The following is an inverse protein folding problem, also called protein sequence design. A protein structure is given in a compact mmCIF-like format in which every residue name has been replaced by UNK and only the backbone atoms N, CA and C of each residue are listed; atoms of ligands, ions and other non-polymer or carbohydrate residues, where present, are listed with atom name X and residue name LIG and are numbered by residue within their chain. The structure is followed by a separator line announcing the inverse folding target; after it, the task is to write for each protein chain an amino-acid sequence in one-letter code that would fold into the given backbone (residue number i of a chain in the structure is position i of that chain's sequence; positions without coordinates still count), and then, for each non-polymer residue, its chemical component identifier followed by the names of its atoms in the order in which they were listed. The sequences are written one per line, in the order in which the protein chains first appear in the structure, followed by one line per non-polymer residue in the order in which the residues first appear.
data_IF_679463229302
#
_entry.id   IF_679463229302
#
_cell.length_a   1.000
_cell.length_b   1.000
_cell.length_c   1.000
_cell.angle_alpha   90.00
_cell.angle_beta   90.00
_cell.angle_gamma   90.00
#
_symmetry.space_group_name_H-M   'P 1'
#
loop_
_entity.id
_entity.type
_entity.pdbx_description
1 polymer ?
#
# COMPACT_ATOMS: atom_id res chain seq x y z
N UNK A 1 77.89 17.27 -1.22
CA UNK A 1 77.39 15.68 -0.27
C UNK A 1 75.88 15.72 0.58
N UNK A 2 74.73 14.82 -0.22
CA UNK A 2 74.84 13.74 -1.00
C UNK A 2 73.42 14.11 -1.47
N UNK A 3 73.10 13.51 -2.92
CA UNK A 3 71.86 13.24 -3.55
C UNK A 3 71.82 11.81 -3.24
N UNK A 4 70.31 11.43 -2.51
CA UNK A 4 69.55 10.28 -3.20
C UNK A 4 68.46 10.58 -3.32
N UNK A 5 67.73 9.87 -4.32
CA UNK A 5 66.61 9.60 -5.45
C UNK A 5 65.46 8.68 -5.11
N UNK A 6 64.75 8.94 -5.53
CA UNK A 6 63.68 7.80 -5.58
C UNK A 6 62.83 7.39 -3.98
N UNK A 7 61.32 7.12 -4.69
CA UNK A 7 60.51 6.41 -4.99
C UNK A 7 58.85 6.22 -5.15
N UNK A 8 58.79 6.58 -6.79
CA UNK A 8 57.03 6.84 -6.44
C UNK A 8 56.49 5.50 -6.68
N UNK A 9 55.12 5.84 -5.16
CA UNK A 9 54.33 4.66 -4.73
C UNK A 9 53.51 4.86 -6.18
N UNK A 10 53.48 3.47 -6.91
CA UNK A 10 52.29 3.71 -7.75
C UNK A 10 50.94 3.07 -6.90
N UNK A 11 50.90 4.10 -6.57
CA UNK A 11 49.05 3.43 -6.13
C UNK A 11 48.25 3.06 -7.15
N UNK A 12 48.02 2.03 -7.21
CA UNK A 12 47.22 1.43 -8.23
C UNK A 12 45.71 1.60 -7.92
N UNK A 13 45.01 2.34 -9.05
CA UNK A 13 43.01 2.86 -8.75
C UNK A 13 42.83 1.94 -9.07
N UNK A 14 42.31 0.91 -8.11
CA UNK A 14 41.16 0.19 -8.29
C UNK A 14 39.67 0.09 -7.89
N UNK A 15 39.45 1.23 -8.37
CA UNK A 15 37.82 1.63 -7.69
C UNK A 15 37.16 2.35 -8.65
N UNK A 16 37.22 2.12 -9.83
CA UNK A 16 36.27 2.75 -11.22
C UNK A 16 35.23 1.66 -11.31
N UNK A 17 35.11 -0.12 -11.34
CA UNK A 17 34.24 -0.88 -11.70
C UNK A 17 32.95 -0.77 -10.53
N UNK A 18 33.40 -0.87 -9.78
CA UNK A 18 32.25 -0.93 -8.43
C UNK A 18 31.50 -0.16 -8.67
N UNK A 19 31.30 1.13 -9.05
CA UNK A 19 30.52 2.01 -8.96
C UNK A 19 29.87 1.66 -10.37
N UNK A 20 29.94 1.04 -11.67
CA UNK A 20 28.95 0.53 -12.79
C UNK A 20 27.88 -0.11 -12.58
N UNK A 21 28.04 -1.45 -11.66
CA UNK A 21 27.26 -2.14 -11.65
C UNK A 21 25.98 -1.62 -10.50
N UNK A 22 26.01 -0.56 -9.62
CA UNK A 22 25.02 -0.14 -8.98
C UNK A 22 24.10 0.64 -9.66
N UNK A 23 24.58 1.33 -10.91
CA UNK A 23 23.70 2.02 -12.21
C UNK A 23 23.00 1.09 -13.06
N UNK A 24 23.11 -0.37 -12.91
CA UNK A 24 22.68 -1.30 -13.29
C UNK A 24 21.17 -2.27 -13.12
N UNK A 25 21.11 -1.57 -11.65
CA UNK A 25 19.62 -2.27 -10.92
C UNK A 25 18.87 -1.60 -10.34
N UNK A 26 19.33 0.05 -10.76
CA UNK A 26 17.71 0.92 -10.32
C UNK A 26 16.75 0.33 -11.12
N UNK A 27 15.87 -0.73 -10.79
CA UNK A 27 14.57 -0.57 -11.18
C UNK A 27 13.74 0.88 -10.74
N UNK A 28 13.67 1.51 -11.63
CA UNK A 28 12.53 2.29 -11.36
C UNK A 28 11.28 1.74 -10.73
N UNK A 29 11.29 2.38 -9.50
CA UNK A 29 9.33 1.64 -9.03
C UNK A 29 8.97 2.81 -9.77
N UNK A 30 7.82 2.80 -9.91
CA UNK A 30 7.09 3.15 -10.82
C UNK A 30 6.03 3.94 -9.64
N UNK A 31 5.91 4.86 -9.01
CA UNK A 31 5.18 5.23 -7.83
C UNK A 31 3.64 4.81 -8.41
N UNK A 32 3.28 4.39 -7.35
CA UNK A 32 1.57 4.11 -7.54
C UNK A 32 1.38 5.21 -6.71
N UNK A 33 0.27 5.98 -7.22
CA UNK A 33 0.05 6.79 -6.94
C UNK A 33 -1.63 6.97 -6.76
N UNK A 34 -1.71 6.75 -5.50
CA UNK A 34 -3.76 6.58 -4.61
C UNK A 34 -4.65 7.94 -4.89
N UNK A 35 -5.43 7.20 -5.93
CA UNK A 35 -6.58 8.65 -5.63
C UNK A 35 -7.65 7.55 -4.93
N UNK A 36 -8.47 9.06 -4.56
CA UNK A 36 -9.86 8.72 -3.83
C UNK A 36 -11.07 9.20 -4.72
N UNK A 37 -11.32 8.17 -5.11
CA UNK A 37 -12.92 8.52 -6.00
C UNK A 37 -13.93 8.80 -5.09
N UNK A 38 -14.65 9.34 -5.21
CA UNK A 38 -16.06 10.30 -4.43
C UNK A 38 -17.14 8.99 -4.56
N UNK A 39 -17.35 8.13 -2.87
CA UNK A 39 -18.04 7.65 -3.56
C UNK A 39 -19.27 7.81 -2.67
N UNK A 40 -21.13 7.70 -2.77
CA UNK A 40 -22.20 7.75 -2.15
C UNK A 40 -22.69 6.58 -1.39
N UNK A 41 -22.75 6.57 -0.42
CA UNK A 41 -23.22 5.35 0.32
C UNK A 41 -23.83 6.04 1.07
N UNK A 42 -25.30 5.55 1.80
CA UNK A 42 -26.16 5.90 2.97
C UNK A 42 -25.61 5.88 3.94
N UNK A 43 -24.53 4.89 4.47
CA UNK A 43 -23.44 4.77 5.45
C UNK A 43 -22.59 4.53 5.35
N UNK A 44 -21.87 4.49 6.31
CA UNK A 44 -20.38 3.58 5.98
C UNK A 44 -20.65 2.19 6.01
N UNK A 45 -19.88 1.53 5.44
CA UNK A 45 -20.01 0.16 5.11
C UNK A 45 -18.54 -0.38 4.99
N UNK A 46 -18.56 -1.61 6.31
CA UNK A 46 -17.36 -2.37 6.19
C UNK A 46 -17.46 -3.77 6.40
N UNK A 47 -16.70 -4.44 6.47
CA UNK A 47 -16.75 -6.33 6.40
C UNK A 47 -17.80 -6.65 5.46
N UNK A 48 -17.87 -6.06 3.75
CA UNK A 48 -18.60 -5.65 2.99
C UNK A 48 -17.45 -7.12 1.91
N UNK A 49 -18.12 -7.77 0.60
CA UNK A 49 -17.35 -8.02 -0.28
C UNK A 49 -17.24 -7.29 -1.84
N UNK A 50 -16.49 -7.32 -2.04
CA UNK A 50 -15.93 -6.36 -3.07
C UNK A 50 -15.79 -6.81 -4.43
N UNK A 51 -16.05 -6.88 -5.58
CA UNK A 51 -15.47 -7.74 -6.91
C UNK A 51 -15.76 -6.46 -8.34
N UNK A 52 -14.72 -6.69 -8.78
CA UNK A 52 -14.37 -5.86 -10.23
C UNK A 52 -15.45 -6.98 -10.97
N UNK A 53 -16.31 -6.70 -12.02
CA UNK A 53 -17.32 -7.22 -12.80
C UNK A 53 -17.15 -6.84 -14.58
N UNK A 54 -16.26 -6.02 -14.40
CA UNK A 54 -16.11 -5.49 -16.02
C UNK A 54 -14.93 -4.22 -15.50
N UNK A 55 -14.41 -3.60 -16.84
CA UNK A 55 -13.26 -2.61 -16.98
C UNK A 55 -13.90 -1.30 -16.39
N UNK A 56 -15.11 -1.36 -15.82
CA UNK A 56 -15.30 -0.20 -15.89
C UNK A 56 -16.28 -0.05 -14.47
N UNK A 57 -16.64 -1.14 -13.56
CA UNK A 57 -17.78 -1.77 -13.13
C UNK A 57 -17.28 -2.80 -11.70
N UNK A 58 -17.38 -1.82 -10.12
CA UNK A 58 -17.11 -3.00 -9.02
C UNK A 58 -18.33 -3.37 -8.26
N UNK A 59 -19.25 -4.40 -8.01
CA UNK A 59 -20.03 -4.51 -6.75
C UNK A 59 -19.47 -4.67 -5.66
N UNK A 60 -20.16 -4.19 -4.69
CA UNK A 60 -20.06 -4.11 -2.99
C UNK A 60 -21.88 -5.35 -2.85
N UNK A 61 -21.15 -6.06 -1.88
CA UNK A 61 -22.32 -6.90 -1.12
C UNK A 61 -21.98 -6.94 0.21
N UNK A 62 -23.15 -6.91 0.76
CA UNK A 62 -23.82 -7.12 2.16
C UNK A 62 -22.71 -6.37 3.51
N UNK A 63 -22.16 -6.87 4.23
CA UNK A 63 -21.39 -6.02 5.38
C UNK A 63 -22.56 -5.62 6.43
N UNK A 64 -20.96 -4.94 7.07
CA UNK A 64 -21.62 -4.03 8.42
C UNK A 64 -21.94 -2.44 7.57
N UNK A 65 -23.17 -1.70 8.07
CA UNK A 65 -23.76 -0.52 7.38
C UNK A 65 -24.19 0.42 8.81
N UNK A 66 -23.55 0.05 9.98
CA UNK A 66 -23.40 0.94 10.85
C UNK A 66 -22.90 2.39 10.89
N UNK A 67 -23.73 3.66 11.11
CA UNK A 67 -23.02 4.70 10.88
C UNK A 67 -21.54 5.14 11.67
N UNK A 68 -20.79 4.23 12.55
CA UNK A 68 -20.23 4.23 13.04
C UNK A 68 -18.72 3.19 12.56
N UNK A 69 -19.76 1.99 12.04
CA UNK A 69 -18.61 1.08 10.88
C UNK A 69 -18.42 -0.17 12.39
N UNK A 70 -17.60 -0.66 11.96
CA UNK A 70 -17.06 -1.55 13.12
C UNK A 70 -17.07 -1.29 13.90
N UNK A 71 -17.29 -1.43 15.45
CA UNK A 71 -16.42 -1.08 16.62
C UNK A 71 -16.04 -2.06 17.27
N UNK A 72 -14.68 -1.26 17.72
CA UNK A 72 -13.90 -2.43 18.66
C UNK A 72 -14.33 -2.54 20.23
N UNK A 73 -14.81 -3.72 20.60
CA UNK A 73 -15.48 -4.29 21.96
C UNK A 73 -14.24 -4.67 22.58
N UNK A 74 -13.66 -3.97 23.93
CA UNK A 74 -13.14 -4.95 24.59
C UNK A 74 -13.99 -5.53 26.14
N UNK A 75 -13.63 -6.80 25.71
CA UNK A 75 -14.42 -7.56 27.30
C UNK A 75 -13.63 -7.90 27.97
N UNK A 76 -13.89 -7.46 28.99
CA UNK A 76 -12.76 -7.40 29.93
C UNK A 76 -12.84 -9.07 30.74
N UNK A 77 -14.31 -10.00 30.81
CA UNK A 77 -14.59 -11.30 30.98
C UNK A 77 -15.96 -11.48 30.19
N UNK A 78 -15.25 -12.42 29.57
CA UNK A 78 -14.20 -13.56 28.70
C UNK A 78 -12.93 -12.30 28.41
N UNK A 79 -11.94 -12.48 28.44
CA UNK A 79 -10.98 -11.85 27.87
C UNK A 79 -10.90 -11.85 26.28
N UNK A 80 -11.94 -11.26 26.07
CA UNK A 80 -12.01 -11.05 24.31
C UNK A 80 -11.98 -10.14 23.26
N UNK A 81 -11.26 -9.17 22.77
CA UNK A 81 -11.46 -8.52 22.33
C UNK A 81 -12.08 -8.71 20.47
N UNK A 82 -12.93 -7.81 19.70
CA UNK A 82 -14.21 -8.07 18.85
C UNK A 82 -14.01 -7.04 18.32
N UNK A 83 -14.00 -7.12 17.13
CA UNK A 83 -14.80 -5.93 16.13
C UNK A 83 -16.18 -6.44 16.12
N UNK A 84 -17.53 -5.32 16.47
CA UNK A 84 -18.72 -5.81 15.93
C UNK A 84 -19.41 -4.85 15.42
N UNK A 85 -20.02 -5.28 14.69
CA UNK A 85 -21.57 -4.14 14.03
C UNK A 85 -22.82 -4.58 14.59
N UNK A 86 -23.02 -3.30 14.49
CA UNK A 86 -24.14 -3.30 15.82
C UNK A 86 -25.69 -3.42 13.92
N UNK A 87 -25.03 -3.20 12.97
CA UNK A 87 -26.21 -3.05 11.87
C UNK A 87 -25.46 -3.94 10.58
N UNK A 88 -26.46 -4.80 10.61
CA UNK A 88 -26.15 -5.81 8.70
C UNK A 88 -27.11 -5.18 7.50
N UNK A 89 -26.00 -5.47 6.42
CA UNK A 89 -27.18 -5.34 5.33
C UNK A 89 -27.07 -6.34 4.19
N UNK A 90 -28.27 -6.19 3.83
CA UNK A 90 -28.02 -7.41 2.63
C UNK A 90 -28.22 -6.24 1.16
N UNK A 91 -27.86 -5.72 1.16
CA UNK A 91 -27.98 -4.50 0.18
C UNK A 91 -26.89 -5.14 -0.78
N UNK A 92 -27.11 -4.29 -2.30
CA UNK A 92 -26.35 -5.07 -3.19
C UNK A 92 -25.82 -2.87 -4.00
N UNK A 93 -24.63 -2.79 -4.09
CA UNK A 93 -24.14 -1.97 -4.41
C UNK A 93 -23.37 -1.42 -5.87
N UNK A 94 -23.66 -0.88 -7.03
CA UNK A 94 -22.75 -1.06 -8.14
C UNK A 94 -22.44 0.67 -8.52
N UNK A 95 -21.04 0.46 -8.33
CA UNK A 95 -20.12 1.43 -8.17
C UNK A 95 -18.94 1.34 -10.11
N UNK A 96 -19.54 3.04 -10.38
CA UNK A 96 -19.11 3.01 -11.65
C UNK A 96 -17.78 4.16 -12.01
N UNK A 97 -16.65 4.21 -11.56
CA UNK A 97 -16.29 5.72 -11.16
C UNK A 97 -16.07 6.04 -12.75
N UNK A 98 -15.94 7.42 -12.71
CA UNK A 98 -16.03 8.15 -13.86
C UNK A 98 -14.66 7.62 -14.69
N UNK A 99 -13.63 7.36 -13.97
CA UNK A 99 -12.17 7.34 -14.44
C UNK A 99 -11.41 6.09 -14.33
N UNK A 100 -11.28 4.60 -14.38
CA UNK A 100 -11.28 3.62 -14.57
C UNK A 100 -10.32 3.77 -15.51
#
# INVERSE_FOLDING_TARGET
LFATKSIPFIMVCYSSTALLLLALGVRSATSVEWTVHPVRLPSPLSDHSATVINATTAILAGGCNSTKGNEFVDMTEPDMDFFACSTLTRDVWAFQPEDW
#
